data_IF_273794206537
#
_entry.id   IF_273794206537
#
_cell.length_a   1.000
_cell.length_b   1.000
_cell.length_c   1.000
_cell.angle_alpha   90.00
_cell.angle_beta   90.00
_cell.angle_gamma   90.00
#
_symmetry.space_group_name_H-M   'P 1'
#
loop_
_entity.id
_entity.type
_entity.pdbx_description
1 polymer ?
#
# COMPACT_ATOMS: atom_id res chain seq x y z
N UNK A 1 49.32 -15.19 -10.82
CA UNK A 1 47.62 -16.07 -11.08
C UNK A 1 46.59 -15.90 -9.94
N UNK A 2 46.66 -14.78 -9.09
CA UNK A 2 45.07 -13.99 -9.10
C UNK A 2 44.11 -14.84 -8.99
N UNK A 3 42.96 -14.42 -7.89
CA UNK A 3 42.04 -14.43 -8.03
C UNK A 3 41.56 -13.61 -6.91
N UNK A 4 41.21 -11.88 -7.41
CA UNK A 4 40.90 -11.17 -6.71
C UNK A 4 39.16 -11.80 -6.94
N UNK A 5 38.63 -11.62 -5.58
CA UNK A 5 37.31 -11.67 -5.25
C UNK A 5 36.41 -10.20 -5.74
N UNK A 6 36.33 -10.26 -6.60
CA UNK A 6 35.49 -9.00 -7.10
C UNK A 6 34.37 -8.79 -6.16
N UNK A 7 34.28 -8.27 -5.18
CA UNK A 7 32.98 -7.63 -4.47
C UNK A 7 31.97 -7.11 -5.30
N UNK A 8 30.88 -7.57 -6.22
CA UNK A 8 30.10 -6.97 -6.99
C UNK A 8 29.29 -6.61 -6.66
N UNK A 9 29.80 -4.75 -6.44
CA UNK A 9 29.27 -4.07 -5.87
C UNK A 9 28.31 -3.39 -6.98
N UNK A 10 26.81 -4.12 -7.06
CA UNK A 10 26.20 -3.77 -7.81
C UNK A 10 24.92 -2.63 -7.45
N UNK A 11 24.44 -1.72 -7.46
CA UNK A 11 23.87 -0.69 -6.96
C UNK A 11 23.57 0.35 -8.55
N UNK A 12 22.90 -0.46 -9.84
CA UNK A 12 22.54 0.45 -10.95
C UNK A 12 21.29 0.82 -10.78
N UNK A 13 21.50 2.22 -11.24
CA UNK A 13 19.77 2.95 -11.66
C UNK A 13 18.70 1.73 -12.74
N UNK A 14 17.60 2.00 -12.48
CA UNK A 14 16.93 1.24 -13.50
C UNK A 14 17.04 1.96 -15.14
N UNK A 15 17.20 1.00 -15.80
CA UNK A 15 17.20 1.22 -17.17
C UNK A 15 15.71 1.76 -17.90
N UNK A 16 16.42 2.97 -18.80
CA UNK A 16 15.46 3.64 -19.30
C UNK A 16 14.32 2.98 -19.97
N UNK A 17 14.34 2.24 -20.11
CA UNK A 17 13.36 1.03 -21.04
C UNK A 17 12.55 0.46 -19.83
N UNK A 18 12.95 0.57 -18.42
CA UNK A 18 11.92 -0.15 -17.21
C UNK A 18 11.46 0.93 -16.99
N UNK A 19 11.60 2.40 -16.81
CA UNK A 19 11.22 3.08 -16.40
C UNK A 19 9.66 3.77 -17.50
N UNK A 20 10.17 3.82 -18.49
CA UNK A 20 9.15 3.60 -19.52
C UNK A 20 8.49 2.83 -19.62
N UNK A 21 8.46 1.70 -19.22
CA UNK A 21 7.39 0.28 -18.77
C UNK A 21 6.63 0.61 -17.99
N UNK A 22 7.14 1.09 -16.67
CA UNK A 22 6.08 1.06 -15.47
C UNK A 22 5.80 2.70 -15.33
N UNK A 23 6.40 3.66 -15.93
CA UNK A 23 5.25 4.81 -16.50
C UNK A 23 4.34 4.78 -17.48
N UNK A 24 4.41 3.76 -18.63
CA UNK A 24 3.04 3.87 -19.83
C UNK A 24 1.99 2.55 -18.89
N UNK A 25 2.74 2.05 -18.30
CA UNK A 25 1.87 0.73 -17.62
C UNK A 25 1.02 1.01 -16.36
N UNK A 26 1.42 1.80 -15.33
CA UNK A 26 0.75 2.59 -14.81
C UNK A 26 0.49 4.10 -14.07
N UNK A 27 1.03 5.01 -14.78
CA UNK A 27 0.97 6.66 -15.05
C UNK A 27 -0.04 6.94 -16.31
N UNK A 28 0.52 6.53 -17.23
CA UNK A 28 0.41 7.45 -18.24
C UNK A 28 -1.25 7.25 -19.21
N UNK A 29 -1.30 5.79 -19.23
CA UNK A 29 -2.59 4.90 -19.93
C UNK A 29 -4.11 4.84 -18.81
N UNK A 30 -3.57 5.89 -18.01
CA UNK A 30 -5.04 5.73 -16.93
C UNK A 30 -5.99 6.55 -17.14
N UNK A 31 -7.55 6.62 -16.57
CA UNK A 31 -8.24 7.63 -17.13
C UNK A 31 -7.81 9.19 -16.79
N UNK A 32 -8.12 9.90 -17.54
CA UNK A 32 -7.78 11.11 -17.59
C UNK A 32 -8.04 11.98 -16.61
N UNK A 33 -9.07 11.97 -15.99
CA UNK A 33 -9.07 12.27 -14.37
C UNK A 33 -8.20 11.75 -13.35
N UNK A 34 -7.49 10.72 -13.08
CA UNK A 34 -6.91 10.51 -12.29
C UNK A 34 -5.26 11.05 -12.85
N UNK A 35 -4.86 12.05 -14.15
CA UNK A 35 -4.10 12.73 -14.64
C UNK A 35 -4.10 14.74 -13.72
N UNK A 36 -5.45 14.48 -12.93
CA UNK A 36 -5.93 16.36 -12.70
C UNK A 36 -5.08 16.74 -11.68
N UNK A 37 -4.58 15.08 -10.78
CA UNK A 37 -4.27 16.13 -9.50
C UNK A 37 -2.94 14.86 -9.38
N UNK A 38 -2.02 16.06 -8.82
CA UNK A 38 -0.59 15.14 -8.45
C UNK A 38 -0.44 14.23 -7.72
N UNK A 39 -1.78 14.41 -6.39
CA UNK A 39 -2.05 13.39 -5.51
C UNK A 39 -2.42 12.05 -6.03
N UNK A 40 -3.10 12.39 -7.13
CA UNK A 40 -3.69 10.93 -7.76
C UNK A 40 -2.48 10.41 -8.18
N UNK A 41 -1.38 11.55 -9.32
CA UNK A 41 -0.58 10.85 -9.81
C UNK A 41 0.29 10.09 -9.05
N UNK A 42 0.73 10.50 -7.46
CA UNK A 42 2.06 10.02 -7.01
C UNK A 42 1.01 8.35 -6.05
N UNK A 43 0.31 8.68 -5.84
CA UNK A 43 -0.50 7.22 -5.42
C UNK A 43 -0.18 5.81 -6.52
N UNK A 44 -0.16 6.58 -7.87
CA UNK A 44 0.03 5.50 -9.08
C UNK A 44 1.61 5.65 -9.51
N UNK A 45 2.02 6.09 -9.07
CA UNK A 45 3.39 6.38 -8.85
C UNK A 45 4.13 5.14 -7.74
N UNK A 46 3.11 5.35 -6.83
CA UNK A 46 3.95 4.30 -5.41
C UNK A 46 3.18 3.18 -5.69
N UNK A 47 2.25 2.83 -6.19
CA UNK A 47 2.11 1.08 -6.84
C UNK A 47 2.86 0.94 -7.93
N UNK A 48 3.89 1.72 -8.35
CA UNK A 48 4.84 1.44 -9.96
C UNK A 48 6.03 1.20 -8.83
N UNK A 49 6.21 2.25 -7.65
CA UNK A 49 7.56 2.00 -6.95
C UNK A 49 7.96 0.43 -6.11
N UNK A 50 6.12 0.02 -5.77
CA UNK A 50 6.15 -1.26 -4.98
C UNK A 50 6.60 -2.20 -6.09
N UNK A 51 5.69 -1.74 -7.72
CA UNK A 51 5.99 -3.45 -8.29
C UNK A 51 7.80 -3.48 -8.42
N UNK A 52 8.33 -1.98 -8.68
CA UNK A 52 9.30 -1.91 -9.18
C UNK A 52 10.63 -2.73 -7.85
N UNK A 53 10.00 -2.08 -6.06
CA UNK A 53 10.93 -3.37 -5.38
C UNK A 53 10.52 -4.63 -5.74
N UNK A 54 9.48 -4.98 -5.25
CA UNK A 54 8.95 -6.70 -5.27
C UNK A 54 8.72 -7.48 -6.72
N UNK A 55 9.15 -6.76 -7.65
CA UNK A 55 9.22 -7.54 -8.74
C UNK A 55 10.27 -7.54 -10.13
N UNK A 56 11.12 -6.46 -9.79
CA UNK A 56 12.20 -5.85 -10.56
C UNK A 56 13.17 -6.22 -9.54
N UNK A 57 13.79 -5.60 -8.13
CA UNK A 57 14.41 -5.63 -7.58
C UNK A 57 15.35 -6.77 -6.97
N UNK A 58 13.75 -7.68 -6.54
CA UNK A 58 13.73 -9.05 -6.33
C UNK A 58 14.26 -10.46 -7.33
N UNK A 59 14.04 -9.86 -8.62
CA UNK A 59 14.35 -10.92 -9.41
C UNK A 59 15.47 -10.43 -10.12
N UNK A 60 16.43 -9.29 -9.78
CA UNK A 60 17.06 -8.14 -10.48
C UNK A 60 18.19 -7.86 -9.43
N UNK A 61 18.96 -8.63 -8.39
CA UNK A 61 19.91 -8.28 -7.55
C UNK A 61 20.89 -6.74 -7.94
N UNK A 62 21.02 -6.87 -9.09
CA UNK A 62 22.16 -5.81 -9.43
C UNK A 62 21.49 -4.22 -9.46
N UNK A 63 20.02 -4.37 -9.67
CA UNK A 63 18.95 -2.93 -9.28
C UNK A 63 19.05 -2.40 -8.35
N UNK A 64 19.35 -0.92 -8.13
CA UNK A 64 19.16 -0.46 -6.55
C UNK A 64 17.88 -0.76 -6.15
N UNK A 65 17.77 -0.75 -4.96
CA UNK A 65 16.25 -0.07 -4.25
C UNK A 65 16.67 1.57 -3.87
N UNK A 66 15.41 1.62 -3.97
CA UNK A 66 15.16 3.18 -4.41
C UNK A 66 13.85 3.27 -3.29
N UNK A 67 14.49 5.03 -2.47
CA UNK A 67 12.90 5.04 -1.67
C UNK A 67 12.00 5.58 -2.77
N UNK A 68 11.00 6.07 -2.59
CA UNK A 68 9.06 6.26 -3.26
C UNK A 68 9.61 7.89 -3.85
N UNK A 69 10.59 8.90 -2.83
CA UNK A 69 10.83 10.12 -3.59
C UNK A 69 12.00 10.39 -4.97
N UNK A 70 13.42 8.80 -4.49
CA UNK A 70 14.20 8.67 -5.35
C UNK A 70 13.76 8.20 -6.61
N UNK A 71 12.67 7.03 -6.57
CA UNK A 71 12.32 6.61 -7.54
C UNK A 71 10.97 7.72 -8.78
N UNK A 72 10.36 8.65 -7.54
CA UNK A 72 9.70 9.95 -8.24
C UNK A 72 10.33 10.37 -9.19
N UNK A 73 11.66 11.08 -9.24
CA UNK A 73 12.40 11.85 -9.82
C UNK A 73 13.03 11.34 -10.88
N UNK A 74 13.55 10.01 -10.65
CA UNK A 74 13.68 9.22 -11.81
C UNK A 74 12.46 8.96 -12.86
N UNK A 75 11.54 8.83 -12.51
CA UNK A 75 10.08 8.52 -13.20
C UNK A 75 10.19 9.36 -14.04
N UNK A 76 9.52 10.78 -13.41
CA UNK A 76 9.20 12.04 -13.75
C UNK A 76 10.40 12.87 -14.96
N UNK A 77 11.82 12.20 -14.97
CA UNK A 77 12.89 12.67 -15.61
C UNK A 77 12.88 11.90 -16.54
N UNK A 78 12.47 10.85 -16.50
CA UNK A 78 12.33 9.78 -17.98
C UNK A 78 10.81 9.86 -18.74
N UNK A 79 10.07 10.90 -18.51
CA UNK A 79 8.68 11.14 -18.93
C UNK A 79 8.90 12.19 -19.04
N UNK A 80 8.77 12.59 -20.77
CA UNK A 80 8.41 14.24 -20.96
C UNK A 80 7.65 15.26 -20.69
N UNK A 81 6.16 14.31 -20.39
CA UNK A 81 5.12 15.28 -20.05
C UNK A 81 5.20 15.31 -18.30
N UNK A 82 6.02 14.62 -17.20
CA UNK A 82 6.32 14.63 -15.91
C UNK A 82 7.46 15.59 -15.70
N UNK A 83 8.29 15.34 -16.60
CA UNK A 83 9.54 16.09 -16.66
C UNK A 83 9.79 17.49 -15.78
N UNK A 84 8.85 18.58 -16.39
CA UNK A 84 8.45 20.02 -16.18
C UNK A 84 8.30 19.65 -14.85
N UNK A 85 7.84 18.47 -13.77
CA UNK A 85 7.16 18.68 -12.64
C UNK A 85 8.82 18.32 -11.75
N UNK A 86 10.02 17.86 -12.42
CA UNK A 86 10.74 17.45 -11.28
C UNK A 86 11.22 18.70 -10.58
N UNK A 87 11.75 20.12 -10.99
CA UNK A 87 11.56 20.87 -9.94
C UNK A 87 10.86 21.33 -8.80
N UNK A 88 9.69 20.89 -9.13
CA UNK A 88 8.58 21.06 -7.59
C UNK A 88 8.33 19.72 -7.18
N UNK A 89 8.92 18.75 -7.10
CA UNK A 89 9.26 17.46 -6.53
C UNK A 89 8.86 17.51 -5.12
N UNK A 90 9.60 18.44 -4.15
CA UNK A 90 9.52 18.51 -3.09
C UNK A 90 7.97 18.93 -2.60
N UNK A 91 7.57 19.84 -3.08
CA UNK A 91 5.98 20.69 -2.67
C UNK A 91 5.06 19.75 -3.14
N UNK A 92 5.18 18.58 -4.35
CA UNK A 92 4.43 17.64 -4.79
C UNK A 92 4.32 16.82 -3.61
N UNK A 93 5.46 16.19 -3.02
CA UNK A 93 5.07 15.24 -2.06
C UNK A 93 5.10 15.74 -1.05
N UNK A 94 5.38 17.04 -0.66
CA UNK A 94 4.39 17.77 0.76
C UNK A 94 2.95 17.95 0.97
N UNK A 95 2.03 18.13 -0.50
CA UNK A 95 0.89 18.29 -0.40
C UNK A 95 -0.01 16.53 -0.67
N UNK A 96 1.38 15.45 -1.10
CA UNK A 96 0.59 14.35 -1.38
C UNK A 96 0.88 13.58 0.22
N UNK A 97 1.46 14.25 0.89
CA UNK A 97 1.63 13.50 2.50
C UNK A 97 0.94 14.01 3.40
N UNK A 98 0.36 15.14 2.95
CA UNK A 98 -0.74 16.64 4.09
C UNK A 98 -2.02 15.20 3.07
N UNK A 99 -1.98 15.21 1.48
CA UNK A 99 -3.54 14.64 1.61
C UNK A 99 -3.59 13.47 1.92
N UNK A 100 -2.47 12.18 2.28
CA UNK A 100 -2.73 10.75 2.53
C UNK A 100 -2.55 10.58 4.02
N UNK A 101 -2.26 11.50 4.58
CA UNK A 101 -2.76 11.42 6.28
C UNK A 101 -4.48 11.55 6.22
N UNK A 102 -5.24 12.44 5.58
CA UNK A 102 -6.33 12.80 5.73
C UNK A 102 -7.24 11.40 4.73
N UNK A 103 -7.11 10.76 3.97
CA UNK A 103 -7.49 9.98 3.55
C UNK A 103 -7.79 8.76 4.40
N UNK A 104 -9.37 8.68 4.67
CA UNK A 104 -10.55 7.70 5.60
C UNK A 104 -10.07 6.55 5.74
N UNK A 105 -9.88 5.86 6.44
CA UNK A 105 -9.07 4.48 6.87
C UNK A 105 -10.41 4.11 7.47
N UNK A 106 -10.48 2.91 6.54
CA UNK A 106 -11.94 1.87 6.74
C UNK A 106 -11.05 -0.21 7.26
N UNK A 107 -11.73 -0.87 8.38
CA UNK A 107 -11.08 -1.83 8.52
C UNK A 107 -12.34 -2.71 9.37
N UNK A 108 -12.12 -3.22 10.35
CA UNK A 108 -12.79 -4.39 10.89
C UNK A 108 -12.16 -4.90 12.25
N UNK A 109 -13.26 -5.26 13.46
CA UNK A 109 -12.69 -5.63 14.53
C UNK A 109 -13.67 -6.95 14.33
N UNK A 110 -12.83 -8.03 14.39
CA UNK A 110 -13.11 -9.40 14.09
C UNK A 110 -13.05 -10.35 15.46
N UNK A 111 -14.36 -10.39 16.21
CA UNK A 111 -14.63 -10.99 16.89
C UNK A 111 -14.89 -12.65 17.14
N UNK A 112 -14.47 -13.71 18.15
CA UNK A 112 -15.15 -14.95 18.55
C UNK A 112 -16.24 -14.91 18.38
N UNK A 113 -16.78 -16.13 18.44
CA UNK A 113 -17.90 -16.52 19.06
C UNK A 113 -18.76 -16.30 20.51
N UNK A 114 -17.69 -16.22 21.31
CA UNK A 114 -17.05 -15.96 22.43
C UNK A 114 -17.42 -14.77 22.95
N UNK A 115 -17.29 -13.66 21.87
CA UNK A 115 -17.03 -12.11 21.99
C UNK A 115 -15.83 -11.40 22.91
N UNK A 116 -14.76 -12.98 23.68
CA UNK A 116 -13.90 -12.91 24.13
C UNK A 116 -12.71 -12.27 23.45
N UNK A 117 -12.31 -13.07 22.33
CA UNK A 117 -11.28 -12.37 21.34
C UNK A 117 -10.99 -11.77 20.14
N UNK A 118 -10.28 -10.88 19.72
CA UNK A 118 -10.38 -10.20 18.54
C UNK A 118 -8.83 -10.60 17.92
N UNK A 119 -9.53 -10.64 16.49
CA UNK A 119 -8.22 -10.52 15.14
C UNK A 119 -7.28 -9.51 15.26
N UNK A 120 -5.57 -9.57 15.57
CA UNK A 120 -5.17 -8.46 15.45
C UNK A 120 -3.78 -8.88 14.16
N UNK A 121 -3.23 -7.40 13.36
CA UNK A 121 -2.48 -7.76 12.45
C UNK A 121 -1.23 -6.58 13.03
N UNK A 122 0.15 -7.41 12.46
CA UNK A 122 1.28 -7.16 12.44
C UNK A 122 1.71 -6.66 11.46
N UNK A 123 2.48 -5.21 10.99
CA UNK A 123 2.92 -4.83 10.07
C UNK A 123 4.03 -5.75 9.88
N UNK A 124 5.21 -5.96 8.77
CA UNK A 124 6.24 -6.29 8.87
C UNK A 124 7.48 -5.62 9.51
N UNK A 125 7.48 -4.70 9.33
CA UNK A 125 8.34 -3.28 9.81
C UNK A 125 8.41 -2.81 11.25
N UNK A 126 7.08 -3.30 11.92
CA UNK A 126 6.25 -2.43 13.03
C UNK A 126 6.44 -3.46 14.01
N UNK A 127 6.33 -3.14 15.43
CA UNK A 127 6.29 -4.01 16.63
C UNK A 127 4.52 -3.47 16.72
N UNK A 128 4.11 -2.77 16.63
CA UNK A 128 2.40 -2.37 17.28
C UNK A 128 1.60 -3.62 16.42
N UNK A 129 0.36 -3.78 17.06
CA UNK A 129 -0.84 -4.72 16.25
C UNK A 129 -1.53 -3.52 16.23
N UNK A 130 -2.61 -4.00 15.29
CA UNK A 130 -4.25 -3.20 15.02
C UNK A 130 -4.89 -4.15 14.64
N UNK A 131 -5.73 -3.30 14.46
CA UNK A 131 -6.88 -4.10 13.89
C UNK A 131 -6.57 -4.29 12.26
N UNK A 132 -7.52 -5.09 11.19
CA UNK A 132 -7.40 -5.34 9.87
C UNK A 132 -8.00 -3.66 9.40
N UNK A 133 -7.10 -3.10 8.56
CA UNK A 133 -7.61 -1.99 7.84
C UNK A 133 -6.67 -1.01 6.87
N UNK A 134 -6.93 -0.26 6.15
CA UNK A 134 -6.11 0.35 5.50
C UNK A 134 -7.12 1.50 4.67
N UNK A 135 -6.31 2.12 3.97
CA UNK A 135 -7.18 3.73 2.88
C UNK A 135 -8.17 3.34 2.34
N UNK A 136 -8.76 3.96 2.30
CA UNK A 136 -10.02 4.03 1.21
C UNK A 136 -9.91 5.03 0.12
N UNK A 137 -9.57 3.79 -1.01
CA UNK A 137 -10.00 4.10 -2.90
C UNK A 137 -10.91 5.30 -2.97
N UNK A 138 -10.73 6.15 -4.37
CA UNK A 138 -11.51 6.89 -4.78
C UNK A 138 -13.00 6.08 -4.99
N UNK A 139 -14.24 6.83 -4.54
CA UNK A 139 -15.30 6.58 -4.81
C UNK A 139 -15.76 4.81 -4.12
N UNK A 140 -14.96 4.63 -3.63
CA UNK A 140 -14.61 2.99 -2.55
C UNK A 140 -16.28 3.62 -1.75
N UNK A 141 -17.19 2.62 -1.36
CA UNK A 141 -17.78 2.37 -0.09
C UNK A 141 -17.08 2.01 1.30
N UNK A 142 -17.70 2.93 2.19
CA UNK A 142 -16.77 2.35 3.57
C UNK A 142 -16.82 0.91 3.68
N UNK A 143 -17.78 0.15 3.54
CA UNK A 143 -17.96 -1.28 3.76
C UNK A 143 -17.02 -2.09 2.62
N UNK A 144 -17.20 -1.74 1.47
CA UNK A 144 -16.18 -2.26 0.81
C UNK A 144 -14.42 -2.29 0.60
N UNK A 145 -14.73 -0.81 1.13
CA UNK A 145 -13.11 -0.87 1.37
C UNK A 145 -12.52 -1.52 2.90
N UNK A 146 -13.65 -1.27 3.71
CA UNK A 146 -12.92 -2.80 4.71
C UNK A 146 -12.73 -4.23 4.82
N UNK A 147 -14.28 -4.55 3.73
CA UNK A 147 -14.10 -6.24 2.97
C UNK A 147 -12.84 -6.23 2.74
N UNK A 148 -12.14 -5.40 1.53
CA UNK A 148 -11.19 -5.63 1.01
C UNK A 148 -10.14 -5.53 1.71
N UNK A 149 -9.82 -4.40 2.73
CA UNK A 149 -8.46 -4.46 3.27
C UNK A 149 -8.31 -5.90 4.12
N UNK A 150 -9.51 -6.21 4.75
CA UNK A 150 -9.72 -7.27 5.52
C UNK A 150 -8.82 -9.08 4.86
N UNK A 151 -9.73 -8.64 3.71
CA UNK A 151 -8.92 -9.87 2.51
C UNK A 151 -7.72 -9.56 2.65
N UNK A 152 -7.11 -8.94 2.31
CA UNK A 152 -5.64 -8.34 1.75
C UNK A 152 -4.88 -8.87 2.61
N UNK A 153 -5.29 -8.31 4.09
CA UNK A 153 -4.40 -8.19 5.18
C UNK A 153 -4.68 -9.68 5.77
N UNK A 154 -5.72 -10.64 5.84
CA UNK A 154 -5.77 -11.42 6.65
C UNK A 154 -6.53 -12.83 5.49
N UNK A 155 -7.17 -12.72 4.56
CA UNK A 155 -7.22 -13.50 3.50
C UNK A 155 -8.91 -13.86 4.33
N UNK A 156 -9.31 -13.73 4.62
CA UNK A 156 -10.93 -13.23 5.25
C UNK A 156 -11.34 -12.52 4.43
N UNK A 157 -12.84 -13.73 4.36
CA UNK A 157 -13.99 -12.70 3.34
C UNK A 157 -15.23 -12.24 4.58
N UNK A 158 -14.99 -11.03 5.41
CA UNK A 158 -16.29 -10.79 5.91
C UNK A 158 -17.38 -10.77 5.27
N UNK A 159 -17.50 -10.36 4.17
CA UNK A 159 -18.53 -10.01 3.07
C UNK A 159 -20.31 -10.59 3.67
N UNK A 160 -20.16 -11.57 4.11
CA UNK A 160 -21.27 -12.26 4.31
C UNK A 160 -21.59 -11.85 5.81
N UNK A 161 -20.85 -11.59 7.01
CA UNK A 161 -20.67 -11.14 8.13
C UNK A 161 -20.85 -9.98 8.53
N UNK A 162 -20.36 -8.88 7.81
CA UNK A 162 -20.57 -7.27 7.77
C UNK A 162 -22.18 -6.99 7.63
N UNK A 163 -22.29 -5.64 8.80
CA UNK A 163 -23.60 -5.46 8.77
C UNK A 163 -23.39 -3.56 8.59
N UNK A 164 -23.71 -2.98 7.90
CA UNK A 164 -23.44 -1.38 7.22
C UNK A 164 -23.39 -0.46 8.66
N UNK A 165 -24.61 -0.99 9.26
CA UNK A 165 -24.64 -0.03 10.46
C UNK A 165 -24.35 -0.40 11.78
N UNK A 166 -23.11 -1.83 12.12
CA UNK A 166 -22.61 -2.02 13.12
C UNK A 166 -20.60 -1.90 13.18
N UNK A 167 -20.67 -0.42 13.28
CA UNK A 167 -19.18 0.16 13.72
C UNK A 167 -18.92 0.88 14.49
N UNK A 168 -17.72 1.26 14.99
CA UNK A 168 -17.18 2.21 15.47
C UNK A 168 -16.89 3.47 14.37
N UNK A 169 -16.87 4.71 15.04
CA UNK A 169 -16.22 5.33 13.86
C UNK A 169 -15.59 6.51 14.77
N UNK A 170 -14.49 6.96 14.39
CA UNK A 170 -13.37 7.74 15.61
C UNK A 170 -12.66 8.59 14.58
N UNK A 171 -12.78 10.25 14.89
CA UNK A 171 -11.57 10.95 14.35
C UNK A 171 -10.44 11.05 15.18
N UNK A 172 -9.27 10.78 13.97
CA UNK A 172 -7.65 10.96 14.70
C UNK A 172 -7.59 11.86 14.44
N UNK A 173 -7.21 13.41 14.98
CA UNK A 173 -6.69 14.66 14.35
C UNK A 173 -7.47 14.73 13.18
N UNK A 174 -6.79 14.76 11.89
CA UNK A 174 -7.75 14.96 10.29
C UNK A 174 -8.03 13.47 10.06
N UNK A 175 -7.63 12.51 10.22
CA UNK A 175 -8.15 11.30 9.51
C UNK A 175 -9.13 10.40 10.36
N UNK A 176 -9.98 10.20 9.69
CA UNK A 176 -11.43 9.56 9.88
C UNK A 176 -11.35 7.73 9.83
N UNK A 177 -11.78 7.44 10.73
CA UNK A 177 -11.22 5.66 10.83
C UNK A 177 -12.34 5.05 11.43
N UNK A 178 -12.97 4.28 10.58
CA UNK A 178 -13.99 3.35 10.95
C UNK A 178 -13.69 2.00 10.78
N UNK A 179 -14.19 1.33 11.85
CA UNK A 179 -13.77 0.06 11.51
C UNK A 179 -14.94 -0.91 12.25
N UNK A 180 -15.98 -1.46 11.17
CA UNK A 180 -16.95 -2.71 11.19
C UNK A 180 -16.29 -3.70 12.27
N UNK A 181 -17.40 -3.83 13.23
CA UNK A 181 -17.90 -5.11 14.17
C UNK A 181 -18.42 -6.31 13.89
N UNK A 182 -17.49 -7.27 13.37
CA UNK A 182 -17.53 -8.45 12.77
C UNK A 182 -17.99 -9.67 13.55
N UNK A 183 -18.90 -10.41 14.36
CA UNK A 183 -19.12 -11.19 15.16
C UNK A 183 -19.15 -12.31 14.62
N UNK A 184 -18.80 -13.34 15.47
CA UNK A 184 -18.72 -15.05 15.42
C UNK A 184 -18.51 -15.92 14.56
N UNK A 185 -17.11 -15.12 14.68
CA UNK A 185 -15.89 -15.94 13.53
C UNK A 185 -15.19 -17.76 14.57
N UNK A 186 -15.91 -18.07 13.65
CA UNK A 186 -14.88 -19.56 14.21
C UNK A 186 -13.47 -19.82 14.68
N UNK A 187 -13.00 -20.08 15.90
CA UNK A 187 -11.89 -20.55 16.03
C UNK A 187 -10.65 -20.72 15.03
N UNK A 188 -11.16 -22.02 14.65
CA UNK A 188 -10.76 -22.60 13.47
C UNK A 188 -10.41 -22.21 11.99
N UNK A 189 -10.84 -20.69 11.92
CA UNK A 189 -10.66 -20.17 11.09
C UNK A 189 -9.17 -19.84 10.74
N UNK A 190 -8.84 -19.94 9.55
CA UNK A 190 -7.25 -19.87 9.08
C UNK A 190 -7.02 -18.38 8.77
N UNK A 191 -5.77 -17.68 9.30
CA UNK A 191 -5.86 -16.10 8.45
C UNK A 191 -4.29 -16.48 7.97
N UNK A 192 -4.57 -15.90 6.86
CA UNK A 192 -3.04 -15.26 5.85
C UNK A 192 -3.04 -14.76 5.30
N UNK A 193 -2.34 -13.42 4.96
CA UNK A 193 -2.06 -12.28 4.27
C UNK A 193 -2.01 -12.53 3.10
N UNK A 194 -2.74 -12.50 1.80
CA UNK A 194 -2.33 -11.94 0.40
C UNK A 194 -1.38 -11.28 -0.18
N UNK A 195 -1.35 -10.20 0.72
CA UNK A 195 -0.38 -9.04 0.16
C UNK A 195 1.47 -9.13 0.70
N UNK A 196 2.05 -9.48 -0.16
CA UNK A 196 3.64 -9.96 -0.22
C UNK A 196 3.87 -8.75 1.07
N UNK A 197 5.23 -8.94 2.14
CA UNK A 197 5.70 -7.63 2.73
C UNK A 197 4.84 -6.78 3.66
N UNK A 198 3.63 -6.54 3.53
CA UNK A 198 3.04 -6.05 4.14
C UNK A 198 2.42 -6.59 5.93
N UNK A 199 2.04 -7.37 5.88
CA UNK A 199 1.91 -8.19 7.14
C UNK A 199 2.83 -9.36 7.34
N UNK A 200 3.25 -9.39 8.67
CA UNK A 200 4.10 -10.39 8.88
C UNK A 200 3.42 -11.39 9.62
N UNK A 201 2.67 -11.27 10.79
CA UNK A 201 1.62 -11.84 11.36
C UNK A 201 0.58 -11.60 11.50
N UNK A 202 -0.77 -12.67 11.27
CA UNK A 202 -2.41 -12.50 12.03
C UNK A 202 -2.25 -13.26 13.34
N UNK A 203 -2.57 -12.83 14.54
CA UNK A 203 -2.59 -13.29 15.92
C UNK A 203 -4.44 -12.98 16.66
N UNK A 204 -5.22 -13.89 16.55
CA UNK A 204 -5.92 -13.81 17.83
C UNK A 204 -5.84 -14.05 19.04
N UNK A 205 -6.24 -12.80 19.45
CA UNK A 205 -5.69 -12.47 20.71
C UNK A 205 -6.99 -12.29 22.13
#
# INVERSE_FOLDING_TARGET
>A
MSNHHRSSSKNGLPPQELLDDLCSRFVLNVPKEDLQSFERILFLVEYAHWFYEDNSVENNPSLKSLNLKEFTSLLFNSCDVLKPYVAHIDDIFKDFTSYKVRVPVTGAIILDETYERCLLVKGWKGSSWSFPRGKKSKDEEDHACAIREVMEETGFDVSKLLKKDEYLEVIFGQQRVRLYIIAGVKDDTSFAPLTKKEISVCHSL
#
